data_IF_565718090970
#
_entry.id   IF_565718090970
#
_cell.length_a   1.000
_cell.length_b   1.000
_cell.length_c   1.000
_cell.angle_alpha   90.00
_cell.angle_beta   90.00
_cell.angle_gamma   90.00
#
_symmetry.space_group_name_H-M   'P 1'
#
loop_
_entity.id
_entity.type
_entity.pdbx_description
1 polymer ?
#
# COMPACT_ATOMS: atom_id res chain seq x y z
N UNK A 1 -42.71 -16.06 -22.20
CA UNK A 1 -41.95 -16.65 -22.14
C UNK A 1 -41.06 -16.66 -20.48
N UNK A 2 -41.57 -17.78 -19.40
CA UNK A 2 -41.10 -18.14 -18.67
C UNK A 2 -39.38 -18.22 -18.43
N UNK A 3 -38.88 -17.15 -18.15
CA UNK A 3 -37.65 -17.20 -17.70
C UNK A 3 -37.71 -17.46 -16.13
N UNK A 4 -37.23 -18.76 -15.68
CA UNK A 4 -36.73 -19.16 -14.86
C UNK A 4 -35.51 -19.60 -15.01
N UNK A 5 -34.55 -19.71 -13.66
CA UNK A 5 -33.07 -20.21 -13.37
C UNK A 5 -33.42 -21.21 -12.27
N UNK A 6 -32.97 -22.68 -12.37
CA UNK A 6 -32.74 -23.58 -11.84
C UNK A 6 -31.96 -23.58 -11.00
N UNK A 7 -31.17 -23.21 -9.46
CA UNK A 7 -29.97 -23.19 -9.17
C UNK A 7 -29.98 -23.93 -8.07
N UNK A 8 -28.78 -25.10 -7.80
CA UNK A 8 -28.71 -26.05 -6.96
C UNK A 8 -28.99 -25.13 -5.68
N UNK A 9 -29.30 -25.74 -4.30
CA UNK A 9 -29.44 -25.37 -2.74
C UNK A 9 -28.19 -25.02 -1.97
N UNK A 10 -26.94 -26.02 -2.66
CA UNK A 10 -25.89 -25.53 -1.98
C UNK A 10 -24.90 -24.03 -2.57
N UNK A 11 -25.68 -23.55 -3.38
CA UNK A 11 -25.67 -21.90 -3.35
C UNK A 11 -25.89 -20.84 -2.67
N UNK A 12 -26.81 -21.53 -1.74
CA UNK A 12 -27.29 -21.08 -0.59
C UNK A 12 -26.50 -21.36 0.74
N UNK A 13 -25.32 -21.09 0.86
CA UNK A 13 -24.48 -21.10 2.05
C UNK A 13 -23.89 -20.02 2.59
N UNK A 14 -22.89 -19.63 2.81
CA UNK A 14 -22.41 -18.73 4.28
C UNK A 14 -21.81 -17.29 3.18
N UNK A 15 -21.48 -18.07 1.95
CA UNK A 15 -21.20 -16.70 1.38
C UNK A 15 -22.12 -15.66 0.65
N UNK A 16 -22.03 -15.23 0.59
CA UNK A 16 -23.07 -13.82 -0.32
C UNK A 16 -23.97 -14.37 -1.30
N UNK A 17 -25.95 -14.45 -1.38
CA UNK A 17 -26.22 -15.19 -2.52
C UNK A 17 -26.55 -14.03 -3.43
N UNK A 18 -26.73 -14.81 -4.61
CA UNK A 18 -26.70 -14.10 -5.86
C UNK A 18 -28.14 -14.01 -5.97
N UNK A 19 -28.88 -12.89 -5.55
CA UNK A 19 -30.00 -12.91 -5.95
C UNK A 19 -30.62 -11.93 -7.12
N UNK A 20 -31.02 -11.81 -8.19
CA UNK A 20 -31.58 -10.63 -9.02
C UNK A 20 -32.84 -11.00 -10.01
N UNK A 21 -33.51 -10.57 -10.54
CA UNK A 21 -34.48 -10.98 -11.44
C UNK A 21 -33.93 -10.88 -12.72
N UNK A 22 -32.91 -10.71 -12.90
CA UNK A 22 -32.05 -10.75 -13.68
C UNK A 22 -31.82 -12.60 -14.20
N UNK A 23 -32.59 -12.93 -15.37
CA UNK A 23 -32.90 -14.26 -15.40
C UNK A 23 -31.47 -14.85 -16.05
N UNK A 24 -31.09 -13.78 -17.40
CA UNK A 24 -30.38 -13.97 -18.33
C UNK A 24 -28.67 -13.52 -17.61
N UNK A 25 -28.20 -12.75 -16.44
CA UNK A 25 -27.55 -12.37 -15.86
C UNK A 25 -27.01 -13.77 -14.77
N UNK A 26 -28.19 -14.13 -14.29
CA UNK A 26 -28.16 -15.60 -13.51
C UNK A 26 -27.23 -16.34 -14.22
N UNK A 27 -28.02 -16.79 -15.59
CA UNK A 27 -27.71 -17.98 -16.50
C UNK A 27 -26.17 -18.02 -16.95
N UNK A 28 -26.02 -16.46 -17.08
CA UNK A 28 -24.57 -16.18 -17.50
C UNK A 28 -23.50 -16.42 -16.08
N UNK A 29 -23.59 -16.62 -14.83
CA UNK A 29 -23.35 -16.67 -13.65
C UNK A 29 -23.02 -18.15 -13.56
N UNK A 30 -24.30 -18.69 -13.91
CA UNK A 30 -24.40 -20.13 -13.80
C UNK A 30 -23.05 -21.14 -14.91
N UNK A 31 -23.24 -20.29 -15.56
CA UNK A 31 -21.97 -21.15 -16.99
C UNK A 31 -20.53 -20.71 -16.58
N UNK A 32 -20.07 -18.94 -16.06
CA UNK A 32 -19.04 -19.05 -15.74
C UNK A 32 -18.11 -20.05 -14.61
N UNK A 33 -19.08 -20.21 -13.09
CA UNK A 33 -19.27 -20.78 -12.38
C UNK A 33 -18.39 -22.55 -12.71
N UNK A 34 -18.81 -23.06 -13.19
CA UNK A 34 -18.61 -24.00 -13.86
C UNK A 34 -17.04 -24.08 -14.87
N UNK A 35 -16.54 -23.26 -14.89
CA UNK A 35 -15.01 -22.71 -15.98
C UNK A 35 -14.30 -22.16 -14.72
N UNK A 36 -14.94 -21.11 -14.11
CA UNK A 36 -13.80 -20.32 -12.67
C UNK A 36 -13.15 -21.03 -11.81
N UNK A 37 -11.94 -20.75 -11.24
CA UNK A 37 -11.54 -20.88 -10.48
C UNK A 37 -11.37 -19.20 -9.04
N UNK A 38 -10.66 -19.52 -8.25
CA UNK A 38 -10.66 -18.76 -7.32
C UNK A 38 -9.41 -18.15 -7.84
N UNK A 39 -9.64 -16.73 -7.97
CA UNK A 39 -8.10 -15.65 -8.24
C UNK A 39 -6.68 -16.17 -7.31
N UNK A 40 -7.28 -16.08 -6.11
CA UNK A 40 -6.38 -16.22 -4.59
C UNK A 40 -5.28 -17.61 -5.20
N UNK A 41 -5.67 -18.69 -5.77
CA UNK A 41 -5.28 -20.02 -6.31
C UNK A 41 -3.65 -19.20 -6.99
N UNK A 42 -3.82 -18.28 -7.66
CA UNK A 42 -2.60 -18.38 -8.94
C UNK A 42 -1.97 -16.47 -8.22
N UNK A 43 -2.72 -16.25 -7.35
CA UNK A 43 -1.86 -14.30 -7.11
C UNK A 43 -1.84 -14.57 -5.76
N UNK A 44 -1.25 -13.83 -5.01
CA UNK A 44 -1.25 -13.05 -3.66
C UNK A 44 -1.94 -11.90 -3.47
N UNK A 45 -2.55 -12.10 -2.76
CA UNK A 45 -3.30 -10.57 -2.40
C UNK A 45 -2.80 -9.73 -1.23
N UNK A 46 -2.45 -8.71 -0.88
CA UNK A 46 -2.21 -7.96 0.18
C UNK A 46 -2.49 -6.59 0.37
N UNK A 47 -2.12 -5.76 1.57
CA UNK A 47 -2.76 -4.85 1.59
C UNK A 47 -1.67 -3.72 1.57
N UNK A 48 -2.03 -2.05 1.86
CA UNK A 48 -0.88 -1.18 2.13
C UNK A 48 -0.37 -1.03 3.35
N UNK A 49 0.60 -0.26 3.58
CA UNK A 49 1.60 0.07 4.85
C UNK A 49 0.51 1.00 5.58
N UNK A 50 0.80 1.28 6.96
CA UNK A 50 0.30 2.23 7.44
C UNK A 50 0.91 2.40 8.71
N UNK A 51 1.53 3.84 8.89
CA UNK A 51 2.26 4.32 9.56
C UNK A 51 2.04 4.87 10.66
N UNK A 52 0.73 4.96 10.75
CA UNK A 52 -0.36 5.43 12.19
C UNK A 52 0.12 6.92 12.28
N UNK A 53 0.70 7.77 11.34
CA UNK A 53 1.27 9.44 11.57
C UNK A 53 1.25 9.64 9.51
N UNK A 54 -0.03 9.33 9.14
CA UNK A 54 -0.34 10.14 8.09
C UNK A 54 -1.05 11.25 8.00
N UNK A 55 -1.91 12.05 9.21
CA UNK A 55 -2.34 13.48 9.27
C UNK A 55 -0.70 14.25 8.59
N UNK A 56 0.04 14.07 9.75
CA UNK A 56 1.59 14.96 9.70
C UNK A 56 1.98 14.67 8.22
N UNK A 57 1.97 13.93 7.57
CA UNK A 57 2.78 13.29 7.10
C UNK A 57 4.12 13.18 7.24
N UNK A 58 4.32 12.69 8.21
CA UNK A 58 5.61 12.70 9.21
C UNK A 58 6.57 11.42 8.31
N UNK A 59 5.89 10.48 7.58
CA UNK A 59 6.56 9.72 7.16
C UNK A 59 7.30 10.08 5.13
N UNK A 60 6.12 10.43 5.02
CA UNK A 60 6.21 10.69 3.27
C UNK A 60 6.45 12.70 2.98
N UNK A 61 7.01 12.63 1.78
CA UNK A 61 7.00 13.86 1.19
C UNK A 61 6.74 13.68 -0.19
N UNK A 62 6.15 14.97 -1.32
CA UNK A 62 5.93 14.89 -2.29
C UNK A 62 7.45 15.57 -3.12
N UNK A 63 7.25 15.91 -4.27
CA UNK A 63 8.48 16.32 -4.87
C UNK A 63 8.68 17.35 -4.91
N UNK A 64 7.68 18.10 -5.09
CA UNK A 64 7.59 19.72 -4.48
C UNK A 64 8.05 20.46 -3.33
N UNK A 65 8.06 19.34 -2.25
CA UNK A 65 9.07 19.74 -1.09
C UNK A 65 10.23 19.76 -1.20
N UNK A 66 11.26 19.49 -2.57
CA UNK A 66 12.35 19.13 -2.69
C UNK A 66 12.94 20.75 -3.35
N UNK A 67 14.09 20.58 -2.76
CA UNK A 67 15.01 22.15 -2.90
C UNK A 67 16.09 21.97 -3.05
N UNK A 68 17.17 21.06 -3.02
CA UNK A 68 17.98 20.70 -3.77
C UNK A 68 17.92 18.58 -3.70
N UNK A 69 19.04 18.16 -4.38
CA UNK A 69 18.74 16.73 -4.84
C UNK A 69 20.52 16.50 -5.24
N UNK A 70 21.54 15.90 -4.74
CA UNK A 70 22.51 14.94 -4.72
C UNK A 70 22.20 13.95 -5.22
N UNK A 71 23.30 12.73 -5.42
CA UNK A 71 23.11 11.05 -5.90
C UNK A 71 23.06 10.54 -4.84
N UNK A 72 23.21 11.42 -3.18
CA UNK A 72 22.74 10.16 -2.40
C UNK A 72 21.36 10.53 -1.48
N UNK A 73 21.23 12.18 -1.94
CA UNK A 73 20.23 12.64 -0.79
C UNK A 73 19.48 13.83 -1.38
N UNK A 74 17.95 13.61 -0.68
CA UNK A 74 16.86 14.84 -0.69
C UNK A 74 17.41 15.98 -0.24
N UNK A 75 17.25 17.03 -0.36
CA UNK A 75 17.10 18.13 0.67
C UNK A 75 15.28 18.49 0.96
N UNK A 76 14.65 18.36 1.18
CA UNK A 76 13.52 19.08 1.82
C UNK A 76 13.12 20.33 2.53
N UNK A 77 11.96 20.77 2.54
CA UNK A 77 11.91 22.02 2.73
C UNK A 77 10.34 21.98 3.68
N UNK A 78 10.32 21.87 5.02
CA UNK A 78 9.31 21.47 5.73
C UNK A 78 9.17 22.39 6.94
N UNK A 79 7.78 23.42 7.44
CA UNK A 79 7.85 23.98 8.54
C UNK A 79 8.79 25.13 8.38
N UNK A 80 9.17 26.02 7.38
CA UNK A 80 10.20 26.48 7.17
C UNK A 80 11.99 26.22 7.66
N UNK A 81 12.29 24.74 8.07
CA UNK A 81 13.17 24.18 8.22
C UNK A 81 13.59 23.36 7.17
N UNK A 82 14.85 23.19 6.74
CA UNK A 82 15.41 22.06 5.87
C UNK A 82 15.91 20.81 6.43
N UNK A 83 15.87 20.05 5.58
CA UNK A 83 16.28 18.66 6.17
C UNK A 83 16.92 17.53 5.08
N UNK A 84 18.06 16.93 5.33
CA UNK A 84 18.33 16.05 4.37
C UNK A 84 18.22 14.91 4.59
N UNK A 85 17.69 14.04 3.71
CA UNK A 85 17.13 12.21 3.53
C UNK A 85 17.63 12.01 2.82
N UNK A 86 18.29 10.70 2.95
CA UNK A 86 18.65 9.25 2.29
C UNK A 86 18.27 8.88 1.41
N UNK A 87 18.30 8.85 0.06
CA UNK A 87 17.90 8.32 -1.10
C UNK A 87 17.88 6.60 -0.52
N UNK A 88 18.73 6.19 0.03
CA UNK A 88 18.83 4.32 0.58
C UNK A 88 17.40 4.33 1.35
N UNK A 89 16.87 4.92 2.16
CA UNK A 89 15.86 4.72 2.83
C UNK A 89 14.84 5.07 2.43
N UNK A 90 14.13 5.63 1.00
CA UNK A 90 13.27 5.55 0.25
C UNK A 90 12.92 4.72 -0.72
N UNK A 91 11.12 4.70 -0.43
CA UNK A 91 10.68 3.85 -1.49
C UNK A 91 9.70 4.96 -2.38
N UNK A 92 9.80 4.87 -3.51
CA UNK A 92 8.68 5.49 -3.84
C UNK A 92 7.08 5.18 -3.31
N UNK A 93 6.09 6.10 -3.63
CA UNK A 93 4.62 5.90 -2.29
C UNK A 93 3.54 6.06 -3.49
N UNK A 94 2.83 5.11 -3.83
CA UNK A 94 1.73 5.21 -4.48
C UNK A 94 0.48 6.00 -3.17
N UNK A 95 0.31 7.14 -2.74
CA UNK A 95 -0.71 7.62 -2.40
C UNK A 95 -1.60 9.03 -3.12
N UNK A 96 -2.37 8.55 -4.03
CA UNK A 96 -3.04 9.74 -4.86
C UNK A 96 -4.23 10.96 -4.14
N UNK A 97 -3.87 11.88 -3.63
CA UNK A 97 -4.22 12.90 -2.73
C UNK A 97 -4.77 13.77 -3.40
N UNK A 98 -4.13 14.30 -4.93
CA UNK A 98 -4.65 15.53 -5.52
C UNK A 98 -5.72 14.95 -6.54
N UNK A 99 -6.35 16.00 -7.53
CA UNK A 99 -7.62 15.59 -8.34
C UNK A 99 -7.18 14.95 -9.42
N UNK A 100 -5.72 15.29 -10.02
CA UNK A 100 -4.95 14.80 -10.86
C UNK A 100 -4.23 13.46 -11.01
N UNK A 101 -4.45 13.13 -9.55
CA UNK A 101 -3.56 11.67 -9.52
C UNK A 101 -4.54 10.88 -9.41
N UNK A 102 -5.92 10.93 -9.43
CA UNK A 102 -7.10 10.11 -9.51
C UNK A 102 -7.55 9.99 -10.81
N UNK A 103 -7.90 8.78 -11.15
CA UNK A 103 -8.42 8.65 -12.33
C UNK A 103 -7.64 8.04 -13.19
N UNK A 104 -6.60 7.24 -12.73
CA UNK A 104 -6.06 5.79 -13.41
C UNK A 104 -6.93 4.94 -13.98
N UNK A 105 -6.74 4.91 -14.63
CA UNK A 105 -6.99 3.35 -15.59
C UNK A 105 -6.34 1.93 -15.56
N UNK A 106 -6.51 1.31 -15.81
CA UNK A 106 -6.02 -0.13 -16.21
C UNK A 106 -4.93 0.03 -17.18
N UNK A 107 -4.89 0.90 -18.13
CA UNK A 107 -4.05 1.23 -18.91
C UNK A 107 -2.87 2.38 -18.80
N UNK A 108 -3.33 3.24 -17.92
CA UNK A 108 -2.78 4.74 -17.42
C UNK A 108 -1.48 3.63 -16.76
N UNK A 109 0.18 4.49 -17.70
CA UNK A 109 1.21 4.03 -16.32
C UNK A 109 1.37 4.79 -15.29
N UNK A 110 1.48 3.70 -14.40
CA UNK A 110 1.54 4.56 -12.72
C UNK A 110 2.83 5.32 -12.85
N UNK A 111 2.21 6.23 -12.28
CA UNK A 111 3.71 7.57 -11.84
C UNK A 111 3.22 7.93 -10.19
N UNK A 112 4.14 7.91 -9.28
CA UNK A 112 4.04 8.64 -8.19
C UNK A 112 4.91 9.83 -8.19
N UNK A 113 4.19 10.78 -7.50
CA UNK A 113 5.39 12.21 -7.22
C UNK A 113 5.24 12.03 -5.62
N UNK A 114 5.69 10.99 -5.12
CA UNK A 114 5.76 11.20 -3.86
C UNK A 114 6.74 10.21 -3.12
N UNK A 115 7.50 10.07 -2.27
CA UNK A 115 8.48 9.70 -1.68
C UNK A 115 8.23 8.87 -0.29
N UNK A 116 7.90 7.74 0.55
CA UNK A 116 8.15 7.46 1.66
C UNK A 116 9.47 7.09 2.48
N UNK A 117 9.93 7.62 3.74
CA UNK A 117 11.05 6.86 4.80
C UNK A 117 10.07 5.76 5.02
N UNK A 118 11.09 5.03 4.76
CA UNK A 118 10.57 3.06 4.87
C UNK A 118 12.05 2.74 6.01
N UNK A 119 11.91 2.84 7.10
CA UNK A 119 12.97 2.31 7.81
C UNK A 119 13.06 1.05 8.47
N UNK A 120 13.03 0.04 7.44
CA UNK A 120 12.66 -1.80 6.76
C UNK A 120 13.76 -1.95 5.78
N UNK A 121 14.58 -3.66 6.67
CA UNK A 121 14.96 -3.88 5.38
C UNK A 121 14.02 -4.59 4.30
N UNK A 122 14.68 -5.48 3.50
CA UNK A 122 13.64 -6.08 2.86
C UNK A 122 12.94 -7.35 3.30
N UNK A 123 12.91 -7.63 4.25
CA UNK A 123 12.60 -8.59 5.40
C UNK A 123 11.30 -8.32 6.26
N UNK A 124 11.28 -7.04 6.11
CA UNK A 124 10.53 -5.87 6.98
C UNK A 124 10.40 -5.73 8.49
N UNK A 125 12.26 -6.14 8.31
CA UNK A 125 12.84 -5.46 10.21
C UNK A 125 12.83 -4.32 10.35
N UNK A 126 12.52 -3.89 11.19
CA UNK A 126 13.09 -2.31 11.68
C UNK A 126 14.54 -2.24 11.71
N UNK A 127 14.66 -0.87 10.76
CA UNK A 127 16.58 -0.62 10.76
C UNK A 127 17.08 -0.64 12.47
N UNK A 128 17.60 -1.22 13.02
CA UNK A 128 17.92 -0.67 14.19
C UNK A 128 18.56 1.20 14.42
N UNK A 129 18.29 1.98 15.85
CA UNK A 129 19.00 3.08 15.64
C UNK A 129 20.19 3.50 15.59
N UNK A 130 21.26 2.34 16.24
CA UNK A 130 22.60 2.80 15.72
C UNK A 130 22.95 2.74 14.39
N UNK A 131 22.04 1.98 13.58
CA UNK A 131 22.37 1.90 12.01
C UNK A 131 21.63 3.24 11.81
N UNK A 132 20.51 3.46 12.32
CA UNK A 132 19.65 4.67 11.62
C UNK A 132 20.57 6.25 12.35
N UNK A 133 21.29 6.19 12.81
CA UNK A 133 22.36 7.16 13.43
C UNK A 133 23.30 7.14 12.94
N UNK A 134 23.77 6.26 12.18
CA UNK A 134 25.24 6.04 11.50
C UNK A 134 25.37 5.92 9.85
N UNK A 135 24.29 5.36 9.51
CA UNK A 135 24.03 5.56 7.65
C UNK A 135 23.07 6.22 7.38
N UNK A 136 21.90 6.66 8.17
CA UNK A 136 20.82 7.60 8.16
C UNK A 136 20.43 8.76 8.39
N UNK A 137 21.87 9.79 8.94
CA UNK A 137 21.90 10.74 9.97
C UNK A 137 20.52 11.27 9.92
N UNK A 138 20.65 12.32 8.24
CA UNK A 138 19.53 13.07 8.01
C UNK A 138 18.07 13.14 8.15
N UNK A 139 17.82 11.83 7.56
CA UNK A 139 16.64 11.01 7.59
C UNK A 139 16.48 10.87 9.54
N UNK A 140 17.12 10.52 10.31
CA UNK A 140 17.23 9.96 11.65
C UNK A 140 16.88 11.27 12.28
N UNK A 141 17.64 12.86 11.90
CA UNK A 141 17.03 14.19 12.43
C UNK A 141 16.23 14.28 11.99
N UNK A 142 15.87 13.92 10.92
CA UNK A 142 14.27 14.69 10.41
C UNK A 142 12.97 13.76 11.80
N UNK A 143 13.35 12.61 11.72
CA UNK A 143 12.26 11.39 12.89
C UNK A 143 12.24 12.17 14.40
N UNK A 144 13.76 12.66 14.57
CA UNK A 144 13.77 13.44 15.97
C UNK A 144 13.36 14.46 15.98
N UNK A 145 13.21 15.18 14.78
CA UNK A 145 12.82 16.69 15.12
C UNK A 145 11.35 16.23 15.40
N UNK A 146 10.76 15.30 14.85
CA UNK A 146 9.04 14.76 15.06
C UNK A 146 9.03 13.86 15.85
N UNK A 147 9.64 13.82 17.08
CA UNK A 147 9.96 13.00 17.97
C UNK A 147 8.49 12.95 18.61
N UNK A 148 7.56 14.11 19.16
CA UNK A 148 6.40 14.16 19.75
C UNK A 148 5.20 13.87 18.89
N UNK A 149 5.28 13.91 17.77
CA UNK A 149 3.90 13.31 16.70
C UNK A 149 3.95 11.80 16.64
N UNK A 150 5.07 11.17 16.78
CA UNK A 150 6.02 10.05 16.94
C UNK A 150 5.60 9.00 17.32
N UNK A 151 6.19 9.16 18.80
CA UNK A 151 6.20 8.53 20.46
C UNK A 151 5.04 8.51 20.19
N UNK A 152 5.32 6.27 20.54
CA UNK A 152 3.47 5.67 20.89
C UNK A 152 3.27 6.37 22.30
N UNK A 153 1.87 6.18 22.53
CA UNK A 153 1.51 5.98 23.62
C UNK A 153 2.03 4.97 24.93
N UNK A 154 2.00 5.44 25.77
CA UNK A 154 3.00 4.43 27.00
C UNK A 154 4.55 5.12 26.57
N UNK A 155 5.36 5.19 25.91
CA UNK A 155 6.77 5.19 25.60
C UNK A 155 6.66 6.72 26.53
N UNK A 156 5.92 7.84 26.01
CA UNK A 156 6.23 9.08 26.47
C UNK A 156 5.45 9.69 26.91
N UNK A 157 4.66 11.14 27.68
CA UNK A 157 3.59 11.58 28.29
C UNK A 157 2.93 12.07 26.86
N UNK A 158 4.10 12.98 26.03
CA UNK A 158 2.99 13.54 24.64
C UNK A 158 2.71 12.10 23.53
N UNK A 159 2.67 11.00 23.74
CA UNK A 159 2.97 9.75 23.06
C UNK A 159 1.08 9.48 22.76
N UNK A 160 0.60 9.74 21.17
CA UNK A 160 -0.23 9.27 20.93
C UNK A 160 -0.33 8.03 19.94
N UNK A 161 0.05 8.10 19.47
CA UNK A 161 0.60 6.93 18.56
C UNK A 161 -0.47 5.48 18.87
N UNK A 162 -1.27 4.79 18.64
CA UNK A 162 -1.15 3.25 19.27
C UNK A 162 -0.51 2.46 18.09
N UNK A 163 0.69 2.40 18.54
CA UNK A 163 1.58 0.94 18.21
C UNK A 163 2.46 0.17 19.48
N UNK A 164 1.97 -1.07 19.17
CA UNK A 164 1.91 -2.34 20.13
C UNK A 164 2.92 -2.56 20.09
N UNK A 165 3.81 -3.03 21.22
CA UNK A 165 5.21 -3.54 20.82
C UNK A 165 6.85 -2.57 20.92
N UNK A 166 6.27 -1.43 20.33
CA UNK A 166 7.13 0.12 20.17
C UNK A 166 8.25 -0.05 21.83
N UNK A 167 9.48 0.60 21.77
CA UNK A 167 10.04 0.52 22.78
C UNK A 167 10.72 1.81 22.61
N UNK A 168 11.41 2.77 23.69
CA UNK A 168 12.00 3.42 23.19
C UNK A 168 13.04 4.05 22.54
N UNK A 169 13.55 2.53 21.78
CA UNK A 169 14.60 2.43 21.08
C UNK A 169 14.31 2.45 19.72
N UNK A 170 12.53 1.79 19.26
CA UNK A 170 11.94 1.74 18.54
C UNK A 170 10.85 2.22 18.20
N UNK A 171 10.69 3.42 18.73
CA UNK A 171 9.71 4.56 18.55
C UNK A 171 9.05 4.87 17.26
N UNK A 172 10.02 4.81 16.32
CA UNK A 172 9.67 5.26 14.71
C UNK A 172 9.65 4.30 13.89
N UNK A 173 9.03 3.47 14.45
CA UNK A 173 8.48 1.97 13.85
C UNK A 173 7.08 2.35 13.46
N UNK A 174 6.65 1.59 12.24
CA UNK A 174 4.78 2.01 11.77
C UNK A 174 3.65 1.49 12.57
N UNK A 175 2.68 1.92 12.90
CA UNK A 175 1.58 1.85 13.24
C UNK A 175 1.31 0.12 12.89
N UNK A 176 1.73 -0.78 12.05
CA UNK A 176 1.37 -1.67 11.83
C UNK A 176 2.27 -2.60 11.25
N UNK A 177 3.04 -3.80 11.73
CA UNK A 177 4.12 -4.59 10.86
C UNK A 177 3.83 -5.54 9.68
N UNK A 178 1.98 -5.38 9.34
CA UNK A 178 1.72 -6.46 8.36
C UNK A 178 1.87 -5.72 7.19
N UNK A 179 2.26 -6.59 5.92
CA UNK A 179 3.00 -6.39 4.65
C UNK A 179 3.94 -6.05 4.41
N UNK A 180 5.20 -5.21 5.34
CA UNK A 180 6.12 -4.60 5.05
C UNK A 180 7.06 -5.30 4.02
N UNK A 181 7.62 -6.70 4.20
CA UNK A 181 8.17 -7.65 3.30
C UNK A 181 7.41 -7.68 1.81
N UNK A 182 5.94 -8.02 1.90
CA UNK A 182 5.28 -8.07 0.51
C UNK A 182 5.44 -7.08 -0.71
N UNK A 183 5.87 -5.66 -0.23
CA UNK A 183 6.52 -5.10 -1.00
C UNK A 183 7.70 -5.42 -2.10
N UNK A 184 8.47 -6.20 -1.47
CA UNK A 184 10.40 -5.98 -1.71
C UNK A 184 10.11 -6.31 -2.91
N UNK A 185 11.11 -5.79 -3.88
CA UNK A 185 11.52 -6.11 -5.09
C UNK A 185 10.27 -7.10 -6.09
N UNK A 186 8.81 -6.90 -5.78
CA UNK A 186 7.76 -7.25 -6.16
C UNK A 186 7.06 -6.36 -7.28
N UNK A 187 7.26 -6.94 -8.73
CA UNK A 187 6.42 -6.37 -9.45
C UNK A 187 4.77 -6.80 -9.01
N UNK A 188 3.87 -6.21 -9.22
CA UNK A 188 2.04 -5.98 -8.60
C UNK A 188 1.50 -5.11 -9.18
N UNK A 189 0.21 -5.31 -9.24
CA UNK A 189 -1.00 -4.43 -9.66
C UNK A 189 -1.37 -3.93 -8.87
N UNK A 190 -1.73 -2.82 -8.81
CA UNK A 190 -2.23 -1.86 -7.62
C UNK A 190 -3.63 -1.71 -7.99
N UNK A 191 -4.94 -2.18 -7.18
CA UNK A 191 -5.90 -2.63 -7.44
C UNK A 191 -6.82 -1.29 -6.37
N UNK A 192 -7.70 -0.37 -7.58
CA UNK A 192 -8.73 0.10 -6.34
C UNK A 192 -9.85 -0.38 -5.73
N UNK A 193 -9.94 -0.46 -4.25
CA UNK A 193 -10.77 -1.02 -3.42
C UNK A 193 -12.13 0.24 -3.49
N UNK A 194 -13.13 -0.70 -4.20
CA UNK A 194 -14.65 0.21 -4.05
C UNK A 194 -14.58 1.67 -5.51
N UNK A 195 -13.62 1.41 -6.32
CA UNK A 195 -13.39 2.22 -7.45
C UNK A 195 -14.86 2.16 -8.39
N UNK A 196 -15.22 3.46 -8.01
CA UNK A 196 -16.18 3.65 -9.55
C UNK A 196 -15.54 3.02 -10.51
N UNK A 197 -14.47 3.33 -10.95
CA UNK A 197 -13.88 2.73 -12.15
C UNK A 197 -12.82 1.88 -12.04
N UNK A 198 -12.54 0.74 -13.16
CA UNK A 198 -11.83 -0.42 -12.85
C UNK A 198 -10.79 0.46 -13.24
N UNK A 199 -9.38 -0.13 -11.94
CA UNK A 199 -8.32 0.23 -12.04
C UNK A 199 -7.36 -1.06 -11.67
N UNK A 200 -6.53 -1.35 -12.51
CA UNK A 200 -5.33 -2.49 -12.38
C UNK A 200 -4.13 -2.04 -12.66
N UNK A 201 -3.50 -1.26 -11.73
CA UNK A 201 -2.42 -0.35 -12.37
C UNK A 201 -0.90 -1.31 -12.19
N UNK A 202 0.14 -1.68 -12.87
CA UNK A 202 0.74 -2.09 -13.42
C UNK A 202 1.84 -1.31 -12.61
N UNK A 203 2.64 -2.11 -11.60
CA UNK A 203 3.87 -1.62 -11.00
C UNK A 203 4.97 -2.26 -10.96
N UNK A 204 6.14 -1.27 -11.51
CA UNK A 204 7.80 -1.96 -11.89
C UNK A 204 8.55 -1.40 -10.76
N UNK A 205 8.50 -0.43 -10.24
CA UNK A 205 8.92 0.71 -9.67
C UNK A 205 8.82 0.40 -8.01
N UNK A 206 8.90 -0.89 -7.73
CA UNK A 206 8.90 -1.42 -6.19
C UNK A 206 7.45 -0.21 -5.30
N UNK A 207 6.62 -0.01 -5.99
CA UNK A 207 6.18 1.39 -4.89
C UNK A 207 5.24 0.61 -3.69
N UNK A 208 5.79 1.24 -2.51
CA UNK A 208 4.62 1.09 -1.22
C UNK A 208 3.31 1.74 -1.86
N UNK A 209 2.25 1.24 -1.22
CA UNK A 209 1.18 1.58 -0.99
C UNK A 209 0.22 1.98 0.26
N UNK A 210 -0.63 3.19 0.03
CA UNK A 210 -1.18 3.56 1.96
C UNK A 210 -2.16 2.54 2.02
N UNK A 211 -2.58 2.10 3.22
CA UNK A 211 -4.03 1.43 3.87
C UNK A 211 -4.84 2.62 3.90
N UNK A 212 -5.47 2.95 2.51
CA UNK A 212 -6.67 3.96 2.56
C UNK A 212 -7.96 2.78 3.28
N UNK A 213 -8.54 3.60 3.91
CA UNK A 213 -9.56 3.51 5.10
C UNK A 213 -10.81 2.49 4.53
N UNK A 214 -12.17 2.81 4.24
CA UNK A 214 -13.19 1.97 3.47
C UNK A 214 -12.71 1.96 1.89
N UNK A 215 -12.00 3.10 1.55
CA UNK A 215 -11.56 2.78 -0.06
C UNK A 215 -10.27 3.27 -0.31
N UNK A 216 -9.56 2.27 -0.08
CA UNK A 216 -8.03 2.04 -0.34
C UNK A 216 -7.84 1.20 -1.54
N UNK A 217 -6.19 0.93 -1.93
CA UNK A 217 -5.87 0.42 -2.59
C UNK A 217 -5.07 -1.48 -1.93
N UNK A 218 -5.19 -2.28 -2.51
CA UNK A 218 -4.75 -3.59 -2.29
C UNK A 218 -3.66 -3.55 -3.41
N UNK A 219 -2.71 -4.50 -3.22
CA UNK A 219 -1.32 -4.84 -4.17
C UNK A 219 -1.98 -6.46 -4.64
N UNK A 220 -2.00 -6.53 -6.13
CA UNK A 220 -1.72 -8.60 -6.84
C UNK A 220 -0.56 -8.77 -7.03
N UNK A 221 -0.12 -9.61 -6.69
CA UNK A 221 1.26 -9.97 -7.08
C UNK A 221 0.90 -11.74 -7.32
N UNK A 222 1.80 -12.00 -8.34
CA UNK A 222 1.88 -13.36 -8.94
C UNK A 222 2.51 -14.63 -7.85
N UNK A 223 2.24 -15.39 -7.75
CA UNK A 223 2.98 -16.40 -6.84
C UNK A 223 3.68 -17.46 -7.38
N UNK A 224 4.87 -17.97 -6.86
CA UNK A 224 5.90 -18.39 -7.53
C UNK A 224 5.65 -19.44 -8.80
N UNK A 225 4.54 -20.04 -8.54
CA UNK A 225 3.93 -21.28 -9.34
C UNK A 225 2.90 -21.07 -9.77
N UNK A 226 2.45 -19.92 -9.69
CA UNK A 226 1.53 -19.39 -10.71
C UNK A 226 1.23 -19.56 -12.19
N UNK A 227 0.71 -20.18 -13.14
CA UNK A 227 0.60 -20.16 -14.77
C UNK A 227 0.71 -18.80 -15.72
N UNK A 228 -0.12 -18.23 -15.14
CA UNK A 228 -0.47 -16.34 -15.41
C UNK A 228 0.68 -15.64 -15.12
N UNK A 229 0.96 -14.95 -15.71
CA UNK A 229 1.67 -13.53 -15.79
C UNK A 229 0.58 -12.43 -15.31
N UNK A 230 1.36 -11.39 -14.90
CA UNK A 230 0.25 -10.34 -13.98
C UNK A 230 -0.52 -9.39 -15.24
N UNK A 231 0.24 -8.97 -16.66
CA UNK A 231 -0.61 -8.79 -17.79
C UNK A 231 -1.66 -9.88 -17.96
N UNK A 232 -1.76 -11.36 -17.99
CA UNK A 232 -3.20 -11.69 -18.32
C UNK A 232 -4.08 -11.57 -17.18
N UNK A 233 -3.47 -11.60 -15.72
CA UNK A 233 -3.95 -11.26 -14.76
C UNK A 233 -4.90 -9.97 -14.78
N UNK A 234 -4.41 -9.00 -15.32
CA UNK A 234 -4.96 -7.70 -15.50
C UNK A 234 -5.82 -7.48 -16.43
N UNK A 235 -6.18 -8.28 -17.72
CA UNK A 235 -6.58 -8.08 -19.19
C UNK A 235 -8.22 -8.81 -18.21
#
# INVERSE_FOLDING_TARGET
ENRSVSLQSTILNEFPWRLTDDFDFLNLLKKLEKVSVPITNYVEIFGGIQTSAETNRTYWFSIDEIIDENKTTFTIMRNNKSYVIEKAILKPYFKPVKRAEKGLNSYSILKTDKWIIFPYDSEGHLIPQDEMQDKYIGTYRYLLDNYDVLVPAGIAPQGKRNVPHATADTWYHYGRSQHLSSFANRTKLIVGIMSQLPMYAYDTNDMLISVGGTAGYCAISKKNDSKYDLEFIQA
#
